data_IF_333896398477
#
_entry.id   IF_333896398477
#
_cell.length_a   1.000
_cell.length_b   1.000
_cell.length_c   1.000
_cell.angle_alpha   90.00
_cell.angle_beta   90.00
_cell.angle_gamma   90.00
#
_symmetry.space_group_name_H-M   'P 1'
#
loop_
_entity.id
_entity.type
_entity.pdbx_description
1 polymer ?
#
# COMPACT_ATOMS: atom_id res chain seq x y z
N UNK A 1 24.39 15.83 18.62
CA UNK A 1 23.01 15.96 18.42
C UNK A 1 22.60 16.44 16.93
N UNK A 2 23.63 17.62 16.34
CA UNK A 2 23.82 18.17 15.53
C UNK A 2 24.04 17.87 14.21
N UNK A 3 24.98 16.74 14.28
CA UNK A 3 25.65 16.21 13.21
C UNK A 3 25.06 15.58 12.53
N UNK A 4 23.73 14.78 13.25
CA UNK A 4 22.84 14.09 12.62
C UNK A 4 21.71 13.82 11.66
N UNK A 5 21.28 15.72 11.96
CA UNK A 5 19.89 16.13 11.50
C UNK A 5 20.44 16.44 9.97
N UNK A 6 21.36 16.95 10.07
CA UNK A 6 21.54 17.15 7.98
C UNK A 6 21.52 15.87 7.33
N UNK A 7 22.44 14.96 8.27
CA UNK A 7 22.20 13.49 7.39
C UNK A 7 20.90 12.73 7.16
N UNK A 8 20.27 12.62 8.05
CA UNK A 8 18.70 12.47 7.80
C UNK A 8 17.80 13.02 7.09
N UNK A 9 18.14 14.64 6.86
CA UNK A 9 17.47 15.20 5.99
C UNK A 9 17.85 15.20 4.68
N UNK A 10 19.28 14.87 4.33
CA UNK A 10 19.94 14.43 3.19
C UNK A 10 19.39 12.86 2.70
N UNK A 11 19.14 12.44 3.50
CA UNK A 11 19.50 11.11 3.16
C UNK A 11 17.70 10.75 2.95
N UNK A 12 16.51 11.51 3.58
CA UNK A 12 15.70 12.18 3.38
C UNK A 12 14.98 12.86 1.65
N UNK A 13 16.18 13.16 1.47
CA UNK A 13 16.18 14.29 0.23
C UNK A 13 16.21 13.46 -1.05
N UNK A 14 17.49 12.50 -0.60
CA UNK A 14 17.82 11.22 -1.84
C UNK A 14 16.76 10.12 -1.74
N UNK A 15 15.83 10.28 -0.83
CA UNK A 15 15.12 9.26 -0.86
C UNK A 15 13.97 9.56 -1.70
N UNK A 16 13.21 10.80 -1.42
CA UNK A 16 12.77 11.51 -2.46
C UNK A 16 12.64 11.78 -3.97
N UNK A 17 14.15 11.71 -4.44
CA UNK A 17 14.38 12.00 -5.46
C UNK A 17 14.20 10.69 -6.50
N UNK A 18 13.87 9.20 -6.11
CA UNK A 18 13.84 8.24 -6.63
C UNK A 18 12.84 7.16 -6.56
N UNK A 19 11.48 8.61 -6.31
CA UNK A 19 10.60 8.00 -5.51
C UNK A 19 9.01 7.68 -6.66
N UNK A 20 8.85 6.56 -7.20
CA UNK A 20 8.03 6.16 -7.45
C UNK A 20 7.82 4.81 -8.38
N UNK A 21 7.35 3.92 -8.09
CA UNK A 21 7.19 2.45 -9.32
C UNK A 21 5.99 3.50 -10.26
N UNK A 22 7.07 2.79 -11.58
CA UNK A 22 6.22 3.12 -13.00
C UNK A 22 6.60 4.56 -13.37
N UNK A 23 7.90 4.96 -13.37
CA UNK A 23 9.08 5.53 -13.87
C UNK A 23 9.44 5.55 -15.13
N UNK A 24 9.01 5.80 -15.95
CA UNK A 24 10.13 5.40 -17.24
C UNK A 24 11.34 5.24 -17.33
N UNK A 25 12.13 5.15 -16.08
CA UNK A 25 13.38 4.34 -15.98
C UNK A 25 13.33 2.30 -15.85
N UNK A 26 12.37 2.29 -15.75
CA UNK A 26 12.47 0.66 -15.82
C UNK A 26 11.25 -0.04 -16.81
N UNK A 27 11.80 -0.57 -17.89
CA UNK A 27 11.42 -0.76 -19.97
C UNK A 27 11.82 -2.37 -19.91
N UNK A 28 10.97 -2.83 -20.81
CA UNK A 28 11.25 -4.57 -20.78
C UNK A 28 12.56 -4.72 -20.95
N UNK A 29 13.60 -3.95 -21.92
CA UNK A 29 14.49 -4.29 -21.92
C UNK A 29 15.58 -4.03 -20.79
N UNK A 30 15.30 -3.13 -19.55
CA UNK A 30 16.19 -2.56 -18.56
C UNK A 30 14.82 -3.17 -17.06
N UNK A 31 14.37 -4.46 -16.79
CA UNK A 31 13.74 -4.25 -16.04
C UNK A 31 13.97 -4.13 -14.46
N UNK A 32 13.33 -3.73 -14.08
CA UNK A 32 13.46 -3.57 -12.51
C UNK A 32 13.88 -5.17 -11.26
N UNK A 33 15.04 -5.32 -10.46
CA UNK A 33 15.46 -5.84 -10.14
C UNK A 33 15.25 -5.90 -8.33
N UNK A 34 16.09 -7.02 -7.86
CA UNK A 34 15.94 -7.03 -6.36
C UNK A 34 15.71 -5.63 -5.68
N UNK A 35 17.02 -4.92 -5.74
CA UNK A 35 16.84 -3.16 -4.93
C UNK A 35 15.67 -2.86 -5.64
N UNK A 36 15.00 -2.60 -6.62
CA UNK A 36 14.37 -1.68 -7.51
C UNK A 36 13.05 -2.33 -6.25
N UNK A 37 13.02 -3.73 -6.27
CA UNK A 37 11.64 -4.58 -5.08
C UNK A 37 11.95 -4.24 -3.96
N UNK A 38 13.19 -3.89 -3.55
CA UNK A 38 13.33 -3.68 -2.15
C UNK A 38 12.77 -2.51 -1.91
N UNK A 39 13.23 -1.21 -2.73
CA UNK A 39 12.96 -0.34 -2.33
C UNK A 39 11.52 0.02 -2.57
N UNK A 40 10.34 -0.48 -3.37
CA UNK A 40 9.49 -0.38 -3.64
C UNK A 40 8.44 -1.06 -2.95
N UNK A 41 8.69 -1.77 -1.98
CA UNK A 41 8.66 -3.05 -0.81
C UNK A 41 8.53 -2.12 0.34
N UNK A 42 9.69 -1.00 0.61
CA UNK A 42 9.58 -0.19 1.71
C UNK A 42 8.89 0.69 1.40
N UNK A 43 8.06 1.52 0.59
CA UNK A 43 7.93 2.49 0.04
C UNK A 43 6.30 2.17 0.04
N UNK A 44 5.86 1.13 0.20
CA UNK A 44 4.28 0.12 -0.44
C UNK A 44 3.11 0.62 0.25
N UNK A 45 3.36 1.15 1.68
CA UNK A 45 2.14 1.41 2.01
C UNK A 45 1.76 3.07 2.12
N UNK A 46 2.85 3.68 1.41
CA UNK A 46 2.95 5.28 0.88
C UNK A 46 2.63 4.92 -0.77
N UNK A 47 3.03 4.46 -1.61
CA UNK A 47 2.21 3.93 -2.88
C UNK A 47 0.68 3.76 -2.94
N UNK A 48 0.52 2.87 -1.90
CA UNK A 48 -0.90 2.29 -2.04
C UNK A 48 -2.04 3.32 -1.38
N UNK A 49 -1.45 4.21 -0.45
CA UNK A 49 -2.29 5.49 -0.05
C UNK A 49 -2.84 6.48 -0.78
N UNK A 50 -1.47 6.99 -1.86
CA UNK A 50 -1.31 7.65 -2.95
C UNK A 50 -2.39 7.20 -3.85
N UNK A 51 -2.18 5.97 -4.40
CA UNK A 51 -3.00 5.00 -5.03
C UNK A 51 -4.75 4.77 -5.23
N UNK A 52 -5.07 5.49 -3.93
CA UNK A 52 -6.00 5.43 -3.34
C UNK A 52 -7.09 7.00 -4.03
N UNK A 53 -6.12 7.68 -4.12
CA UNK A 53 -6.50 9.45 -4.66
C UNK A 53 -6.23 9.12 -5.59
N UNK A 54 -4.94 9.02 -6.89
CA UNK A 54 -4.03 9.03 -7.81
C UNK A 54 -4.06 7.54 -8.53
N UNK A 55 -4.24 7.34 -10.22
CA UNK A 55 -3.76 6.76 -11.10
C UNK A 55 -2.34 6.99 -11.51
N UNK A 56 -1.65 7.78 -11.30
CA UNK A 56 -0.20 8.43 -11.21
C UNK A 56 0.68 7.43 -10.56
N UNK A 57 0.95 7.01 -9.27
CA UNK A 57 1.84 5.99 -8.88
C UNK A 57 1.54 4.25 -8.36
N UNK A 58 2.18 3.63 -9.37
CA UNK A 58 2.20 2.08 -9.50
C UNK A 58 2.29 1.81 -7.67
N UNK A 59 1.54 0.58 -7.33
CA UNK A 59 1.84 -0.17 -6.16
C UNK A 59 2.94 -1.04 -6.38
N UNK A 60 3.21 -1.27 -7.98
CA UNK A 60 3.99 -2.55 -8.29
C UNK A 60 4.67 -2.30 -9.64
N UNK A 61 5.28 -2.65 -9.96
CA UNK A 61 6.18 -2.47 -11.44
C UNK A 61 6.09 -3.46 -12.27
N UNK A 62 5.61 -2.79 -13.12
CA UNK A 62 5.15 -3.93 -13.91
C UNK A 62 6.09 -5.00 -14.89
N UNK A 63 7.12 -3.49 -15.50
CA UNK A 63 8.64 -4.49 -15.87
C UNK A 63 9.42 -4.29 -14.90
N UNK A 64 8.98 -5.74 -14.38
CA UNK A 64 10.29 -6.39 -13.86
C UNK A 64 10.68 -7.92 -13.58
N UNK A 65 11.73 -8.12 -13.17
CA UNK A 65 13.08 -9.78 -13.31
C UNK A 65 12.30 -10.92 -12.99
N UNK A 66 11.02 -10.78 -12.22
CA UNK A 66 10.16 -12.05 -11.59
C UNK A 66 10.49 -11.84 -10.17
N UNK A 67 10.95 -13.35 -9.95
CA UNK A 67 11.31 -13.91 -8.53
C UNK A 67 12.20 -12.75 -7.95
N UNK A 68 13.11 -12.41 -8.12
CA UNK A 68 14.45 -11.24 -7.71
C UNK A 68 13.99 -10.14 -7.29
N UNK A 69 13.02 -9.25 -8.37
CA UNK A 69 12.13 -7.82 -7.43
C UNK A 69 10.82 -8.50 -6.67
N UNK A 70 10.46 -9.81 -7.05
CA UNK A 70 9.45 -9.97 -5.88
C UNK A 70 9.98 -10.18 -4.35
N UNK A 71 11.29 -11.16 -4.20
CA UNK A 71 11.74 -11.31 -2.70
C UNK A 71 11.85 -10.00 -2.31
N UNK A 72 12.39 -8.87 -3.29
CA UNK A 72 13.07 -7.34 -2.78
C UNK A 72 11.56 -7.08 -2.22
N UNK A 73 10.92 -7.09 -2.75
CA UNK A 73 9.36 -6.24 -2.55
C UNK A 73 8.81 -6.79 -1.24
N UNK A 74 8.37 -7.87 -0.77
CA UNK A 74 7.96 -8.81 0.46
C UNK A 74 8.79 -8.57 1.34
N UNK A 75 10.66 -8.06 1.52
CA UNK A 75 11.26 -7.68 2.23
C UNK A 75 11.07 -6.70 2.55
N UNK A 76 11.01 -5.49 2.00
CA UNK A 76 11.00 -4.31 1.53
C UNK A 76 9.62 -4.18 2.79
N UNK A 77 8.45 -4.77 2.54
CA UNK A 77 6.94 -4.84 3.51
C UNK A 77 7.86 -5.32 4.48
N UNK A 78 8.23 -6.43 4.91
CA UNK A 78 8.39 -7.14 6.25
C UNK A 78 9.52 -6.32 6.86
N UNK A 79 10.43 -5.23 6.68
CA UNK A 79 11.41 -4.36 7.42
C UNK A 79 10.62 -3.25 7.48
N UNK A 80 9.65 -2.77 6.53
CA UNK A 80 8.68 -1.49 6.78
C UNK A 80 7.62 -1.90 7.73
N UNK A 81 6.64 -3.04 7.87
CA UNK A 81 5.98 -3.44 9.23
C UNK A 81 6.33 -3.70 10.02
N UNK A 82 8.01 -4.68 10.37
CA UNK A 82 8.36 -5.25 11.41
C UNK A 82 9.44 -4.39 12.58
N UNK A 83 9.45 -3.24 12.05
CA UNK A 83 10.17 -1.54 12.59
C UNK A 83 9.61 -0.85 13.22
N UNK A 84 8.18 -1.29 13.91
CA UNK A 84 7.23 -1.05 14.67
C UNK A 84 6.77 -0.98 16.50
N UNK A 85 8.04 -1.82 16.67
CA UNK A 85 8.04 -2.64 18.18
C UNK A 85 9.26 -1.75 18.79
N UNK A 86 8.94 -0.46 19.01
CA UNK A 86 9.37 0.29 20.37
C UNK A 86 8.23 1.01 21.03
N UNK A 87 8.06 0.18 21.83
CA UNK A 87 6.93 0.95 23.19
C UNK A 87 7.37 2.20 23.95
N UNK A 88 6.87 2.68 24.76
CA UNK A 88 6.73 4.13 25.32
C UNK A 88 6.61 5.42 25.34
N UNK A 89 5.01 5.72 25.74
CA UNK A 89 4.97 7.10 26.41
C UNK A 89 5.08 8.44 25.60
N UNK A 90 4.15 9.37 25.09
CA UNK A 90 3.82 10.44 25.69
C UNK A 90 2.54 10.88 25.40
N UNK A 91 1.83 12.26 26.33
CA UNK A 91 0.36 12.33 26.41
C UNK A 91 -0.14 13.76 24.88
N UNK A 92 1.12 13.68 24.16
CA UNK A 92 0.60 14.67 22.81
C UNK A 92 -0.37 13.65 22.19
N UNK A 93 -0.74 13.00 22.25
CA UNK A 93 -1.85 12.20 21.38
C UNK A 93 -2.71 12.67 21.28
N UNK A 94 -3.45 12.97 21.84
CA UNK A 94 -5.04 13.70 21.60
C UNK A 94 -5.46 14.43 20.28
N UNK A 95 -4.27 15.37 19.92
CA UNK A 95 -4.77 16.10 18.88
C UNK A 95 -4.95 15.24 17.77
N UNK A 96 -3.25 14.77 17.71
CA UNK A 96 -3.38 13.78 16.32
C UNK A 96 -4.43 12.84 16.08
N UNK A 97 -4.59 12.04 17.25
CA UNK A 97 -5.88 11.13 17.31
C UNK A 97 -6.88 11.68 16.42
N UNK A 98 -7.46 12.89 16.97
CA UNK A 98 -8.76 13.44 16.32
C UNK A 98 -8.46 13.52 15.09
N UNK A 99 -7.40 14.16 13.96
CA UNK A 99 -7.13 13.81 12.80
C UNK A 99 -6.86 12.55 12.14
N UNK A 100 -6.32 11.54 12.89
CA UNK A 100 -6.90 10.15 12.58
C UNK A 100 -8.12 9.41 12.42
N UNK A 101 -8.70 9.86 13.81
CA UNK A 101 -9.93 9.72 13.73
C UNK A 101 -11.14 10.13 12.37
N UNK A 102 -10.83 11.35 12.25
CA UNK A 102 -11.01 11.98 11.24
C UNK A 102 -10.77 11.32 9.81
N UNK A 103 -9.43 10.95 9.24
CA UNK A 103 -9.13 10.42 8.12
C UNK A 103 -9.93 8.72 8.37
N UNK A 104 -9.71 8.34 9.16
CA UNK A 104 -10.12 6.85 9.62
C UNK A 104 -11.95 6.65 9.01
N UNK A 105 -12.62 7.63 9.49
CA UNK A 105 -13.68 7.78 9.11
C UNK A 105 -14.18 7.85 7.72
N UNK A 106 -13.37 8.56 6.90
CA UNK A 106 -13.50 9.18 5.25
C UNK A 106 -12.85 7.66 4.77
N UNK A 107 -11.77 7.11 5.20
CA UNK A 107 -11.63 5.82 4.43
C UNK A 107 -12.07 4.61 4.98
N UNK A 108 -12.88 4.54 6.06
CA UNK A 108 -14.40 3.83 5.96
C UNK A 108 -15.66 4.23 5.38
N UNK A 109 -15.70 5.17 5.56
CA UNK A 109 -16.86 5.21 4.20
C UNK A 109 -16.61 5.05 3.10
N UNK A 110 -15.42 5.25 2.57
CA UNK A 110 -14.86 5.04 1.11
C UNK A 110 -14.44 3.39 0.61
N UNK A 111 -14.39 3.01 1.85
CA UNK A 111 -14.36 1.42 1.58
C UNK A 111 -15.20 0.52 1.57
N UNK A 112 -16.23 1.25 2.77
CA UNK A 112 -17.87 0.80 2.33
C UNK A 112 -18.64 0.49 1.03
N UNK A 113 -18.82 2.18 0.73
CA UNK A 113 -18.93 2.09 -0.54
C UNK A 113 -18.56 1.46 -1.72
N UNK A 114 -16.76 1.29 -1.88
CA UNK A 114 -16.37 0.46 -2.80
C UNK A 114 -16.77 -1.51 -2.56
N UNK A 115 -16.34 -1.90 -1.37
CA UNK A 115 -17.21 -3.38 -0.96
C UNK A 115 -19.31 -3.31 -1.77
N UNK A 116 -19.96 -2.08 -1.31
CA UNK A 116 -20.92 -2.05 -1.36
C UNK A 116 -21.18 -2.50 -3.08
N UNK A 117 -20.44 -1.51 -3.89
CA UNK A 117 -20.33 -1.72 -5.37
C UNK A 117 -20.29 -2.60 -6.08
N UNK A 118 -19.21 -3.04 -5.27
CA UNK A 118 -18.04 -4.82 -6.02
C UNK A 118 -19.27 -5.65 -5.60
N UNK A 119 -19.78 -5.68 -4.15
CA UNK A 119 -20.60 -6.49 -3.95
C UNK A 119 -21.96 -6.65 -4.67
N UNK A 120 -22.35 -5.71 -5.21
CA UNK A 120 -23.49 -5.53 -5.85
C UNK A 120 -25.07 -5.28 -4.81
N UNK A 121 -24.49 -4.75 -3.96
CA UNK A 121 -25.51 -4.69 -2.86
C UNK A 121 -26.34 -3.40 -2.94
N UNK A 122 -27.40 -3.81 -2.42
CA UNK A 122 -28.71 -2.24 -2.85
C UNK A 122 -27.91 -1.43 -1.85
N UNK A 123 -28.80 -0.08 -1.94
CA UNK A 123 -28.13 0.80 -0.92
C UNK A 123 -28.49 0.97 0.32
N UNK A 124 -28.84 0.23 0.61
CA UNK A 124 -29.52 0.55 2.22
C UNK A 124 -29.55 -1.03 2.56
N UNK A 125 -29.17 -2.17 2.14
CA UNK A 125 -28.84 -3.13 2.49
C UNK A 125 -27.47 -3.51 3.41
N UNK A 126 -28.32 -4.56 4.52
CA UNK A 126 -27.54 -4.24 6.05
C UNK A 126 -25.71 -4.96 5.71
N UNK A 127 -25.19 -4.65 6.27
CA UNK A 127 -23.84 -4.44 6.16
C UNK A 127 -22.93 -5.76 6.16
N UNK A 128 -23.81 -7.05 7.19
CA UNK A 128 -23.45 -8.45 7.03
C UNK A 128 -23.90 -9.12 6.11
N UNK A 129 -25.05 -8.93 5.21
CA UNK A 129 -25.28 -8.69 4.05
C UNK A 129 -24.76 -8.91 3.12
N UNK A 130 -24.11 -7.29 3.24
CA UNK A 130 -22.97 -6.85 1.99
C UNK A 130 -21.79 -8.00 2.05
N UNK A 131 -21.51 -7.74 3.20
CA UNK A 131 -20.01 -9.09 3.38
C UNK A 131 -20.44 -10.47 2.79
N UNK A 132 -21.70 -11.02 3.06
CA UNK A 132 -21.53 -12.16 3.04
C UNK A 132 -21.65 -12.31 1.29
N UNK A 133 -21.88 -11.58 0.28
CA UNK A 133 -22.32 -11.09 -0.95
C UNK A 133 -20.73 -11.24 -1.34
N UNK A 134 -19.93 -10.52 -0.84
CA UNK A 134 -18.38 -9.69 -1.23
C UNK A 134 -17.78 -11.46 -1.00
N UNK A 135 -18.23 -12.11 0.03
CA UNK A 135 -17.84 -13.34 0.55
C UNK A 135 -17.87 -14.19 -0.56
N UNK A 136 -19.02 -14.38 -1.48
CA UNK A 136 -19.48 -15.24 -2.06
C UNK A 136 -19.25 -14.93 -3.89
N UNK A 137 -18.67 -13.65 -4.10
CA UNK A 137 -18.24 -13.28 -5.01
C UNK A 137 -16.95 -13.28 -5.05
N UNK A 138 -16.17 -13.14 -3.94
CA UNK A 138 -14.74 -13.61 -3.80
C UNK A 138 -14.51 -15.01 -4.36
N UNK A 139 -15.41 -16.27 -3.45
CA UNK A 139 -15.19 -17.23 -3.44
C UNK A 139 -15.35 -17.77 -4.75
N UNK A 140 -16.47 -17.19 -5.88
CA UNK A 140 -16.24 -17.49 -7.06
C UNK A 140 -15.72 -16.94 -7.99
N UNK A 141 -15.18 -16.24 -7.84
CA UNK A 141 -13.98 -15.62 -8.95
C UNK A 141 -12.76 -16.25 -8.58
N UNK A 142 -12.04 -17.25 -6.82
CA UNK A 142 -11.06 -17.63 -6.48
C UNK A 142 -11.24 -19.21 -7.50
N UNK A 143 -12.50 -19.43 -7.54
CA UNK A 143 -12.59 -21.08 -8.19
C UNK A 143 -12.69 -20.46 -9.67
N UNK A 144 -12.86 -19.77 -10.25
CA UNK A 144 -12.76 -19.24 -11.63
C UNK A 144 -11.53 -19.41 -12.03
N UNK A 145 -10.62 -18.95 -11.64
CA UNK A 145 -9.18 -18.20 -11.31
C UNK A 145 -8.32 -19.74 -11.37
N UNK A 146 -8.70 -20.51 -10.39
CA UNK A 146 -7.93 -21.46 -9.97
C UNK A 146 -8.48 -22.73 -10.97
N UNK A 147 -9.46 -22.71 -12.00
CA UNK A 147 -10.22 -23.36 -12.76
C UNK A 147 -9.46 -23.11 -14.36
N UNK A 148 -8.91 -21.79 -14.74
CA UNK A 148 -7.98 -21.32 -15.95
C UNK A 148 -6.60 -21.97 -16.37
N UNK A 149 -6.58 -22.67 -17.17
CA UNK A 149 -5.53 -23.56 -17.39
C UNK A 149 -4.34 -22.99 -17.63
#
# INVERSE_FOLDING_TARGET
MHRVTPLLIAIAAIALAGCAAGDPRFTPDDPAGFWAGLWHGLISLITLIIGLFTDEVGFFEPNNRGWGYEVGFWLGIVIMAGGAHRGASQPRKRARDKEWEAIGKKVEAKLKRMIREWAEAEPDEDWKVVEAKAEAKLKRELRRWADEP
#
